data_IF_507193310432
#
_entry.id   IF_507193310432
#
_cell.length_a   1.000
_cell.length_b   1.000
_cell.length_c   1.000
_cell.angle_alpha   90.00
_cell.angle_beta   90.00
_cell.angle_gamma   90.00
#
_symmetry.space_group_name_H-M   'P 1'
#
loop_
_entity.id
_entity.type
_entity.pdbx_description
1 polymer ?
#
# COMPACT_ATOMS: atom_id res chain seq x y z
N UNK A 1 -13.40 14.93 -8.89
CA UNK A 1 -13.12 14.14 -10.28
C UNK A 1 -13.63 14.30 -11.67
N UNK A 2 -14.90 14.64 -11.18
CA UNK A 2 -16.00 15.04 -12.73
C UNK A 2 -15.54 15.83 -13.54
N UNK A 3 -15.43 17.36 -12.70
CA UNK A 3 -14.81 18.62 -13.09
C UNK A 3 -12.94 18.26 -13.93
N UNK A 4 -12.93 17.64 -13.16
CA UNK A 4 -11.27 17.25 -13.67
C UNK A 4 -10.91 17.17 -14.75
N UNK A 5 -12.12 15.39 -14.90
CA UNK A 5 -12.04 14.46 -16.31
C UNK A 5 -12.95 15.78 -17.49
N UNK A 6 -13.81 16.48 -17.00
CA UNK A 6 -14.29 17.30 -18.10
C UNK A 6 -13.41 17.94 -19.04
N UNK A 7 -13.01 19.00 -17.78
CA UNK A 7 -11.95 19.88 -18.05
C UNK A 7 -10.63 19.04 -19.24
N UNK A 8 -10.22 17.75 -18.57
CA UNK A 8 -8.88 17.60 -19.28
C UNK A 8 -9.76 16.76 -20.42
N UNK A 9 -10.70 16.32 -20.68
CA UNK A 9 -11.39 16.07 -21.98
C UNK A 9 -11.82 16.84 -23.12
N UNK A 10 -11.94 17.70 -22.68
CA UNK A 10 -12.28 19.26 -23.23
C UNK A 10 -10.90 19.63 -24.00
N UNK A 11 -9.51 19.80 -23.01
CA UNK A 11 -8.36 19.81 -23.72
C UNK A 11 -8.01 19.02 -24.78
N UNK A 12 -7.97 17.81 -24.73
CA UNK A 12 -7.95 16.55 -25.61
C UNK A 12 -8.54 16.25 -26.73
N UNK A 13 -9.73 16.95 -26.94
CA UNK A 13 -10.56 17.26 -27.85
C UNK A 13 -9.97 18.22 -28.81
N UNK A 14 -9.94 19.70 -27.89
CA UNK A 14 -8.96 20.70 -29.06
C UNK A 14 -7.72 20.13 -29.26
N UNK A 15 -7.07 19.56 -28.70
CA UNK A 15 -6.10 19.28 -29.71
C UNK A 15 -6.11 18.12 -30.84
N UNK A 16 -7.18 17.65 -31.01
CA UNK A 16 -7.64 16.87 -31.79
C UNK A 16 -6.35 15.69 -31.70
N UNK A 17 -6.78 15.39 -30.67
CA UNK A 17 -6.21 13.89 -30.22
C UNK A 17 -7.35 13.57 -29.46
N UNK A 18 -7.16 12.09 -29.38
CA UNK A 18 -7.67 11.01 -28.29
C UNK A 18 -7.07 10.12 -27.70
N UNK A 19 -8.09 9.62 -26.44
CA UNK A 19 -7.25 8.69 -25.29
C UNK A 19 -7.35 7.36 -26.20
N UNK A 20 -7.89 7.53 -27.35
CA UNK A 20 -7.78 5.63 -27.68
C UNK A 20 -8.74 5.28 -29.03
N UNK A 21 -8.17 5.19 -30.35
CA UNK A 21 -8.91 4.97 -31.65
C UNK A 21 -8.15 4.49 -32.31
N UNK A 22 -8.68 3.21 -33.46
CA UNK A 22 -7.71 2.64 -34.26
C UNK A 22 -7.08 4.20 -36.02
N UNK A 23 -7.95 5.48 -35.27
CA UNK A 23 -7.81 6.40 -36.76
C UNK A 23 -7.69 7.45 -36.19
N UNK A 24 -7.13 7.77 -34.99
CA UNK A 24 -6.64 9.13 -34.86
C UNK A 24 -5.18 8.75 -34.30
N UNK A 25 -4.38 10.47 -34.27
CA UNK A 25 -3.43 9.83 -33.56
C UNK A 25 -3.54 10.26 -31.73
N UNK A 26 -2.64 8.72 -31.38
CA UNK A 26 -3.05 8.58 -30.13
C UNK A 26 -2.57 9.72 -28.93
N UNK A 27 -3.12 9.84 -28.17
CA UNK A 27 -2.09 11.12 -27.08
C UNK A 27 -1.46 10.01 -26.06
N UNK A 28 0.19 10.75 -26.36
CA UNK A 28 1.66 10.09 -25.30
C UNK A 28 0.67 10.76 -24.26
N UNK A 29 1.88 9.60 -23.43
CA UNK A 29 1.56 9.70 -21.63
C UNK A 29 2.08 11.01 -21.52
N UNK A 30 3.40 11.57 -22.04
CA UNK A 30 3.93 12.97 -21.43
C UNK A 30 3.25 13.74 -21.62
N UNK A 31 1.92 13.73 -22.90
CA UNK A 31 1.15 14.74 -23.62
C UNK A 31 0.11 14.61 -22.57
N UNK A 32 -0.83 13.80 -22.44
CA UNK A 32 -1.44 14.01 -21.42
C UNK A 32 -1.35 14.78 -19.81
N UNK A 33 -0.31 14.27 -19.58
CA UNK A 33 0.59 14.78 -18.13
C UNK A 33 0.62 16.13 -18.05
N UNK A 34 0.78 16.83 -19.39
CA UNK A 34 1.16 18.42 -20.04
C UNK A 34 -0.28 18.91 -20.09
N UNK A 35 -0.62 18.51 -20.38
CA UNK A 35 -2.49 18.97 -20.62
C UNK A 35 -2.97 18.38 -19.39
N UNK A 36 -3.24 17.42 -18.78
CA UNK A 36 -3.83 17.72 -17.01
C UNK A 36 -2.89 18.62 -16.47
N UNK A 37 -1.52 19.06 -16.81
CA UNK A 37 -0.92 20.38 -15.75
C UNK A 37 -1.66 21.36 -16.31
N UNK A 38 -2.07 21.82 -17.20
CA UNK A 38 -2.31 22.46 -18.42
C UNK A 38 -3.67 22.79 -17.37
N UNK A 39 -4.83 21.55 -17.51
CA UNK A 39 -6.15 21.88 -16.82
C UNK A 39 -6.03 22.87 -15.02
N UNK A 40 -4.94 21.61 -14.47
CA UNK A 40 -4.70 22.26 -12.99
C UNK A 40 -4.20 23.90 -13.18
N UNK A 41 -3.27 24.05 -13.80
CA UNK A 41 -2.98 25.81 -13.36
C UNK A 41 -3.90 26.77 -14.32
N UNK A 42 -4.94 26.85 -15.03
CA UNK A 42 -6.11 27.35 -15.74
C UNK A 42 -6.67 26.90 -14.73
N UNK A 43 -7.37 26.16 -14.28
CA UNK A 43 -8.24 26.02 -12.72
C UNK A 43 -7.86 26.94 -11.69
N UNK A 44 -6.80 26.53 -11.39
CA UNK A 44 -6.20 27.26 -9.96
C UNK A 44 -6.07 28.58 -10.23
N UNK A 45 -5.62 29.49 -11.60
CA UNK A 45 -5.63 30.35 -11.71
C UNK A 45 -7.04 31.18 -12.35
N UNK A 46 -7.83 30.42 -12.66
CA UNK A 46 -9.49 31.04 -12.48
C UNK A 46 -9.94 30.34 -11.15
N UNK A 47 -9.46 30.28 -9.98
CA UNK A 47 -9.86 30.34 -8.59
C UNK A 47 -10.62 29.95 -8.34
N UNK A 48 -10.59 28.16 -8.59
CA UNK A 48 -11.80 26.92 -8.48
C UNK A 48 -11.27 27.13 -6.49
N UNK A 49 -12.50 27.79 -6.05
CA UNK A 49 -13.66 28.25 -6.19
C UNK A 49 -14.05 28.58 -4.55
N UNK A 50 -14.29 30.32 -4.67
CA UNK A 50 -15.13 31.05 -3.54
C UNK A 50 -16.49 30.07 -4.05
N UNK A 51 -16.70 28.98 -3.54
CA UNK A 51 -18.37 28.68 -2.97
C UNK A 51 -18.97 29.59 -2.89
N UNK A 52 -19.99 30.14 -4.67
CA UNK A 52 -21.03 31.41 -4.21
C UNK A 52 -22.40 30.22 -3.74
N UNK A 53 -22.02 29.91 -2.77
CA UNK A 53 -23.43 29.00 -2.12
C UNK A 53 -23.51 30.14 -0.94
N UNK A 54 -24.30 31.42 -1.45
CA UNK A 54 -25.06 32.47 -0.49
C UNK A 54 -26.14 32.23 0.47
N UNK A 55 -25.67 31.46 1.84
CA UNK A 55 -26.60 31.81 3.15
C UNK A 55 -25.91 32.32 4.01
N UNK A 56 -26.20 33.25 4.67
CA UNK A 56 -26.01 34.34 5.58
C UNK A 56 -25.56 33.47 7.11
N UNK A 57 -24.51 33.21 7.53
CA UNK A 57 -24.19 33.14 9.20
C UNK A 57 -23.58 32.97 9.85
N UNK A 58 -22.29 33.84 10.41
CA UNK A 58 -21.74 33.28 11.51
C UNK A 58 -19.78 32.91 11.16
N UNK A 59 -18.66 33.27 11.62
CA UNK A 59 -17.45 33.32 11.68
C UNK A 59 -16.92 32.11 12.33
N UNK A 60 -16.42 30.99 11.88
CA UNK A 60 -15.54 30.26 12.68
C UNK A 60 -14.32 29.85 11.68
N UNK A 61 -13.19 29.93 12.03
CA UNK A 61 -11.46 29.43 11.11
C UNK A 61 -11.57 28.54 11.37
N UNK A 62 -12.52 27.62 10.00
CA UNK A 62 -12.30 26.57 9.23
C UNK A 62 -11.19 26.87 7.79
N UNK A 63 -10.22 26.33 7.72
CA UNK A 63 -9.30 26.55 6.57
C UNK A 63 -9.74 25.93 5.53
N UNK A 64 -10.58 26.30 4.51
CA UNK A 64 -10.93 25.62 3.87
C UNK A 64 -10.19 24.51 2.97
N UNK A 65 -11.17 23.60 3.09
CA UNK A 65 -10.18 22.26 2.10
C UNK A 65 -10.15 22.68 1.13
N UNK A 66 -8.48 22.03 0.55
CA UNK A 66 -7.84 22.87 -0.73
C UNK A 66 -8.62 22.09 -2.16
N UNK A 67 -8.84 22.77 -2.89
CA UNK A 67 -9.50 22.24 -3.94
C UNK A 67 -8.75 21.10 -5.06
N UNK A 68 -9.28 19.79 -5.37
CA UNK A 68 -8.39 18.87 -6.18
C UNK A 68 -7.52 19.49 -6.72
N UNK A 69 -7.64 20.88 -7.82
CA UNK A 69 -6.56 21.44 -8.44
C UNK A 69 -5.72 22.03 -8.22
N UNK A 70 -5.51 22.20 -6.78
CA UNK A 70 -4.23 22.67 -5.74
C UNK A 70 -3.96 21.62 -5.32
N UNK A 71 -4.11 20.39 -5.01
CA UNK A 71 -3.63 19.45 -4.02
C UNK A 71 -2.71 18.80 -5.74
N UNK A 72 -3.19 19.07 -6.76
CA UNK A 72 -2.43 18.27 -8.42
C UNK A 72 -1.35 19.35 -8.49
N UNK A 73 -1.72 20.69 -8.38
CA UNK A 73 -0.47 21.84 -8.60
C UNK A 73 0.97 21.64 -7.77
N UNK A 74 0.74 20.98 -6.34
CA UNK A 74 1.71 20.87 -5.59
C UNK A 74 2.46 19.34 -5.93
N UNK A 75 1.70 18.75 -6.07
CA UNK A 75 2.23 17.29 -7.03
C UNK A 75 3.00 17.44 -8.31
N UNK A 76 2.55 18.39 -8.92
CA UNK A 76 3.59 18.74 -10.60
C UNK A 76 4.32 19.41 -10.25
N UNK A 77 4.27 20.41 -9.31
CA UNK A 77 5.51 21.54 -8.78
C UNK A 77 6.50 20.95 -8.95
N UNK A 78 6.94 19.55 -7.98
CA UNK A 78 7.72 18.89 -7.53
C UNK A 78 8.79 17.87 -8.33
N UNK A 79 7.34 18.03 -9.58
CA UNK A 79 8.25 17.05 -11.12
C UNK A 79 8.81 18.12 -12.00
N UNK A 80 10.27 17.85 -12.35
CA UNK A 80 10.27 18.35 -14.04
C UNK A 80 10.04 17.44 -14.74
N UNK A 81 9.21 17.68 -15.76
CA UNK A 81 8.51 16.39 -16.25
C UNK A 81 9.41 16.34 -18.07
N UNK A 82 10.62 17.27 -17.90
CA UNK A 82 10.87 17.05 -18.66
C UNK A 82 12.42 16.60 -19.13
N UNK A 83 13.20 15.68 -17.85
CA UNK A 83 14.12 15.16 -17.89
C UNK A 83 14.24 13.70 -17.28
N UNK A 84 13.07 13.22 -18.00
CA UNK A 84 12.90 11.73 -18.16
C UNK A 84 13.26 11.41 -19.95
N UNK A 85 14.63 10.45 -19.97
CA UNK A 85 15.04 9.91 -20.91
C UNK A 85 14.23 9.37 -21.98
N UNK A 86 14.64 9.82 -23.41
CA UNK A 86 13.84 8.83 -23.92
C UNK A 86 14.74 7.60 -24.36
N UNK A 87 14.03 6.84 -24.34
CA UNK A 87 14.52 5.10 -24.10
C UNK A 87 14.28 4.39 -25.08
N UNK A 88 14.96 4.80 -26.68
CA UNK A 88 14.77 4.27 -27.91
C UNK A 88 14.94 2.90 -28.00
N UNK A 89 14.03 2.06 -28.69
CA UNK A 89 14.30 1.22 -29.46
C UNK A 89 14.60 -0.26 -28.89
N UNK A 90 13.56 -0.95 -28.65
CA UNK A 90 13.71 -2.47 -28.69
C UNK A 90 12.74 -3.43 -29.85
N UNK A 91 13.83 -4.21 -30.82
CA UNK A 91 13.56 -4.99 -31.64
C UNK A 91 12.60 -5.95 -31.71
N UNK A 92 11.35 -6.02 -32.34
CA UNK A 92 10.53 -7.42 -32.08
C UNK A 92 11.27 -8.79 -32.54
N UNK A 93 11.83 -9.66 -31.49
CA UNK A 93 12.20 -11.26 -31.32
C UNK A 93 11.05 -11.91 -31.53
N UNK A 94 10.46 -12.68 -32.62
CA UNK A 94 10.32 -13.75 -32.90
C UNK A 94 10.70 -15.17 -31.58
N UNK A 95 9.50 -15.54 -30.62
CA UNK A 95 10.33 -16.99 -29.47
C UNK A 95 8.80 -17.50 -29.31
N UNK A 96 9.07 -18.46 -29.81
CA UNK A 96 8.65 -20.01 -29.38
C UNK A 96 7.44 -20.16 -28.33
N UNK A 97 6.65 -20.47 -28.01
CA UNK A 97 5.95 -21.76 -26.80
C UNK A 97 6.80 -22.50 -26.46
N UNK A 98 7.18 -22.76 -25.08
CA UNK A 98 6.94 -24.10 -24.46
C UNK A 98 6.15 -24.11 -23.03
N UNK A 99 4.91 -25.00 -23.56
CA UNK A 99 4.39 -25.93 -22.42
C UNK A 99 5.24 -26.28 -21.03
N UNK A 100 5.41 -26.24 -19.79
CA UNK A 100 6.03 -27.30 -19.08
C UNK A 100 4.53 -27.63 -18.11
N UNK A 101 4.89 -28.89 -17.31
CA UNK A 101 3.87 -29.26 -16.65
C UNK A 101 4.37 -29.72 -15.18
N UNK A 102 3.42 -29.57 -14.09
CA UNK A 102 3.65 -29.94 -12.71
C UNK A 102 4.83 -30.84 -12.01
N UNK A 103 5.56 -30.68 -11.12
CA UNK A 103 5.74 -31.71 -10.41
C UNK A 103 6.08 -31.46 -8.96
N UNK A 104 5.41 -31.76 -8.04
CA UNK A 104 6.05 -32.33 -6.55
C UNK A 104 7.19 -33.00 -6.42
N UNK A 105 8.02 -32.27 -5.44
CA UNK A 105 8.72 -33.42 -4.87
C UNK A 105 9.10 -32.55 -3.39
N UNK A 106 9.70 -33.69 -2.33
CA UNK A 106 9.37 -32.82 -1.27
C UNK A 106 11.48 -32.94 -0.41
N UNK A 107 11.47 -32.41 0.22
CA UNK A 107 12.81 -32.06 1.07
C UNK A 107 14.11 -31.95 0.66
N UNK A 108 14.47 -31.01 1.27
CA UNK A 108 15.97 -31.37 1.96
C UNK A 108 16.46 -29.87 2.58
N UNK A 109 16.82 -29.74 3.73
CA UNK A 109 17.68 -28.33 4.44
C UNK A 109 18.65 -28.29 3.95
N UNK A 110 19.64 -27.65 3.50
CA UNK A 110 21.02 -27.48 3.33
C UNK A 110 20.71 -25.45 2.81
N UNK A 111 21.52 -24.67 3.37
CA UNK A 111 21.47 -23.34 3.51
C UNK A 111 22.67 -23.47 1.97
N UNK A 112 21.59 -22.27 1.29
CA UNK A 112 22.46 -21.14 0.21
C UNK A 112 21.68 -20.15 0.35
N UNK A 113 22.01 -18.80 0.59
CA UNK A 113 21.17 -17.42 0.46
C UNK A 113 21.33 -16.95 -0.89
N UNK A 114 20.43 -17.27 -1.61
CA UNK A 114 19.90 -16.69 -3.42
C UNK A 114 19.92 -15.27 -2.68
N UNK A 115 20.37 -14.65 -3.87
CA UNK A 115 20.59 -13.20 -3.70
C UNK A 115 18.73 -12.75 -4.05
N UNK A 116 18.07 -12.07 -3.01
CA UNK A 116 16.52 -11.26 -4.04
C UNK A 116 16.58 -10.84 -4.90
N UNK A 117 16.46 -11.66 -5.71
CA UNK A 117 15.68 -11.22 -7.23
C UNK A 117 15.10 -10.06 -7.34
N UNK A 118 15.50 -8.76 -7.66
CA UNK A 118 14.28 -7.87 -7.95
C UNK A 118 13.06 -7.55 -8.29
N UNK A 119 12.49 -7.21 -7.56
CA UNK A 119 10.94 -7.38 -7.94
C UNK A 119 10.54 -7.12 -9.45
N UNK A 120 10.13 -8.39 -10.41
CA UNK A 120 9.88 -8.01 -11.95
C UNK A 120 9.00 -7.23 -11.73
N UNK A 121 9.09 -5.95 -12.43
CA UNK A 121 8.10 -4.94 -12.94
C UNK A 121 6.77 -5.70 -13.43
N UNK A 122 5.51 -5.22 -12.70
CA UNK A 122 4.16 -5.55 -12.65
C UNK A 122 4.10 -6.28 -14.11
N UNK A 123 3.80 -7.63 -14.42
CA UNK A 123 3.65 -8.14 -15.70
C UNK A 123 2.60 -7.31 -16.55
N UNK A 124 3.36 -6.94 -17.34
CA UNK A 124 2.46 -5.41 -18.42
C UNK A 124 1.33 -6.40 -18.62
N UNK A 125 0.02 -7.03 -18.63
CA UNK A 125 -0.70 -7.43 -19.55
C UNK A 125 -0.23 -7.47 -21.13
N UNK A 126 -0.51 -8.41 -21.76
CA UNK A 126 0.68 -8.37 -23.40
C UNK A 126 0.10 -7.33 -24.04
N UNK A 127 0.76 -6.76 -24.91
CA UNK A 127 1.17 -5.42 -25.69
C UNK A 127 -0.10 -4.76 -26.63
N UNK A 128 -1.06 -5.16 -26.17
CA UNK A 128 -2.41 -4.12 -26.43
C UNK A 128 -3.20 -3.50 -25.06
N UNK A 129 -2.11 -3.68 -23.80
CA UNK A 129 -3.11 -2.67 -22.65
C UNK A 129 -2.64 -1.13 -23.30
N UNK A 130 -3.73 -0.59 -23.85
CA UNK A 130 -3.55 1.25 -23.78
C UNK A 130 -3.76 1.47 -22.21
N UNK A 131 -3.18 2.79 -22.62
CA UNK A 131 -2.24 3.48 -21.09
C UNK A 131 -3.57 3.61 -20.42
N UNK A 132 -3.69 2.83 -18.74
CA UNK A 132 -5.22 3.39 -18.33
C UNK A 132 -5.06 4.31 -17.57
N UNK A 133 -5.10 5.61 -17.94
CA UNK A 133 -4.62 7.04 -17.42
C UNK A 133 -5.66 7.31 -16.33
N UNK A 134 -6.65 7.17 -16.29
CA UNK A 134 -8.20 7.63 -14.90
C UNK A 134 -7.69 6.45 -14.26
N UNK A 135 -7.14 5.06 -14.08
CA UNK A 135 -6.99 4.81 -13.00
C UNK A 135 -5.44 5.15 -12.24
N UNK A 136 -4.31 5.47 -13.28
CA UNK A 136 -3.14 6.16 -12.76
C UNK A 136 -3.87 7.80 -12.01
N UNK A 137 -4.48 8.62 -12.67
CA UNK A 137 -4.83 9.90 -12.28
C UNK A 137 -5.80 9.64 -11.01
N UNK A 138 -6.54 8.66 -10.90
CA UNK A 138 -7.38 8.86 -9.40
C UNK A 138 -6.19 7.98 -8.83
N UNK A 139 -5.34 6.95 -8.66
CA UNK A 139 -4.37 6.78 -8.21
C UNK A 139 -3.31 7.92 -7.09
N UNK A 140 -3.43 8.87 -8.47
CA UNK A 140 -2.46 10.45 -7.67
C UNK A 140 -3.44 10.89 -6.97
N UNK A 141 -4.19 11.22 -6.70
CA UNK A 141 -5.48 11.89 -6.22
C UNK A 141 -5.57 10.68 -4.74
N UNK A 142 -5.67 9.51 -4.68
CA UNK A 142 -6.31 9.09 -3.89
C UNK A 142 -4.58 9.51 -2.86
N UNK A 143 -3.37 9.28 -3.42
CA UNK A 143 -2.13 9.38 -3.01
C UNK A 143 -2.33 10.96 -2.71
N UNK A 144 -2.62 11.83 -3.16
CA UNK A 144 -2.45 13.52 -2.68
C UNK A 144 -3.48 13.86 -1.25
N UNK A 145 -4.82 12.87 -1.48
CA UNK A 145 -5.79 12.83 0.08
C UNK A 145 -5.33 12.16 1.12
N UNK A 146 -4.12 10.96 0.28
CA UNK A 146 -3.64 10.25 2.07
C UNK A 146 -2.76 11.19 2.60
N UNK A 147 -1.64 12.36 1.74
CA UNK A 147 -0.65 12.22 1.70
C UNK A 147 -1.38 14.08 2.79
N UNK A 148 -2.31 14.18 2.75
CA UNK A 148 -3.03 15.66 3.15
C UNK A 148 -3.80 14.96 4.90
N UNK A 149 -4.20 13.64 4.54
CA UNK A 149 -4.99 13.09 5.92
C UNK A 149 -3.58 13.32 6.62
N UNK A 150 -2.46 12.65 6.58
CA UNK A 150 -1.09 12.69 6.71
C UNK A 150 -0.93 14.04 7.87
N UNK A 151 -0.84 15.39 7.30
CA UNK A 151 -0.68 16.39 7.37
C UNK A 151 -1.45 17.10 8.41
N UNK A 152 -2.88 16.64 8.22
CA UNK A 152 -3.52 17.52 9.22
C UNK A 152 -3.70 16.82 10.99
N UNK A 153 -3.99 18.11 11.77
CA UNK A 153 -3.91 18.12 12.82
C UNK A 153 -4.21 16.76 13.84
N UNK A 154 -4.59 15.92 13.19
CA UNK A 154 -5.18 14.48 13.82
C UNK A 154 -4.59 13.42 12.54
N UNK A 155 -3.29 13.21 11.91
CA UNK A 155 -3.47 12.35 11.38
C UNK A 155 -3.76 11.08 11.25
N UNK A 156 -4.19 10.71 9.73
CA UNK A 156 -4.73 9.96 9.62
C UNK A 156 -3.80 8.53 8.88
N UNK A 157 -3.66 7.40 9.10
CA UNK A 157 -2.87 6.04 8.32
C UNK A 157 -3.65 5.50 7.41
N UNK A 158 -5.22 5.54 8.12
CA UNK A 158 -6.40 4.70 7.36
C UNK A 158 -6.02 4.59 5.55
N UNK A 159 -5.78 5.57 5.09
CA UNK A 159 -4.96 5.51 3.57
C UNK A 159 -3.92 4.60 3.32
N UNK A 160 -2.97 4.39 4.18
CA UNK A 160 -2.12 3.43 3.96
C UNK A 160 -2.07 2.16 4.08
N UNK A 161 -1.30 1.32 3.27
CA UNK A 161 -1.90 -0.24 3.24
C UNK A 161 -0.42 -0.71 3.76
N UNK A 162 0.03 -2.08 3.91
CA UNK A 162 1.01 -2.56 4.26
C UNK A 162 1.80 -2.25 3.38
N UNK A 163 1.29 -2.34 2.34
CA UNK A 163 2.81 -2.75 1.33
C UNK A 163 3.33 -1.19 1.17
N UNK A 164 2.50 -0.06 1.50
CA UNK A 164 2.83 0.95 1.49
C UNK A 164 3.78 1.82 2.92
N UNK A 165 3.73 0.98 4.18
CA UNK A 165 4.50 0.85 4.88
C UNK A 165 5.88 -0.43 5.04
N UNK A 166 5.67 -1.11 4.48
CA UNK A 166 6.57 -2.11 3.88
C UNK A 166 7.96 -1.74 3.05
N UNK A 167 7.37 -0.66 1.69
CA UNK A 167 7.76 0.46 0.97
C UNK A 167 8.87 1.70 1.81
N UNK A 168 8.16 2.43 2.95
CA UNK A 168 8.11 3.26 3.39
C UNK A 168 9.77 2.72 3.92
N UNK A 169 9.70 1.41 4.69
CA UNK A 169 11.07 0.96 6.13
C UNK A 169 12.14 0.70 4.63
N UNK A 170 11.53 -0.11 3.39
CA UNK A 170 12.74 -0.34 2.43
C UNK A 170 12.98 1.20 1.99
N UNK A 171 12.36 2.32 1.90
CA UNK A 171 13.41 3.51 1.43
C UNK A 171 14.13 4.17 2.59
N UNK A 172 13.37 4.21 4.16
CA UNK A 172 14.17 4.27 4.74
C UNK A 172 15.49 3.92 4.91
N UNK A 173 15.53 2.43 5.01
CA UNK A 173 16.93 1.95 4.60
C UNK A 173 17.98 1.86 3.66
N UNK A 174 17.10 2.37 2.13
CA UNK A 174 18.13 2.99 1.10
C UNK A 174 18.94 4.16 2.00
N UNK A 175 18.20 5.09 2.38
CA UNK A 175 18.49 6.48 2.83
C UNK A 175 19.51 7.04 3.84
N UNK A 176 19.53 5.62 4.75
CA UNK A 176 20.83 5.27 6.11
C UNK A 176 21.57 4.88 5.72
N UNK A 177 21.67 4.16 4.34
CA UNK A 177 22.43 3.33 4.07
C UNK A 177 22.37 1.95 4.78
N UNK A 178 21.20 1.56 5.86
CA UNK A 178 21.08 0.85 6.61
C UNK A 178 20.74 -0.44 6.51
N UNK A 179 20.81 -1.38 5.91
CA UNK A 179 20.30 -2.39 5.51
C UNK A 179 19.87 -3.62 6.08
N UNK A 180 20.18 -2.98 7.75
CA UNK A 180 20.00 -4.03 8.90
C UNK A 180 19.05 -4.08 8.97
N UNK A 181 17.63 -3.71 8.41
CA UNK A 181 16.16 -3.79 8.99
C UNK A 181 15.65 -4.23 7.87
N UNK A 182 15.04 -5.47 8.05
CA UNK A 182 13.64 -5.70 6.72
C UNK A 182 12.11 -6.09 7.50
N UNK A 183 11.62 -5.61 6.69
CA UNK A 183 9.91 -6.08 6.77
C UNK A 183 9.03 -6.91 6.28
N UNK A 184 8.07 -7.69 6.39
CA UNK A 184 7.74 -8.57 6.20
C UNK A 184 6.47 -9.14 6.60
N UNK A 185 5.11 -9.86 6.01
CA UNK A 185 4.47 -10.43 6.48
C UNK A 185 4.23 -11.67 7.29
N UNK A 186 4.01 -11.20 8.34
CA UNK A 186 4.18 -12.55 9.00
C UNK A 186 2.83 -13.22 9.54
N UNK A 187 1.48 -12.76 9.52
CA UNK A 187 0.17 -13.37 9.94
C UNK A 187 -0.69 -12.53 9.14
N UNK A 188 -1.75 -13.86 8.61
CA UNK A 188 -3.24 -13.34 8.47
C UNK A 188 -4.22 -14.34 7.16
N UNK A 189 -5.28 -13.62 7.06
CA UNK A 189 -6.10 -14.56 6.10
C UNK A 189 -5.38 -15.16 4.72
N UNK A 190 -4.81 -14.22 4.05
CA UNK A 190 -4.12 -14.70 2.95
C UNK A 190 -2.61 -14.54 2.70
N UNK A 191 -1.88 -15.23 2.66
CA UNK A 191 -0.44 -15.37 2.44
C UNK A 191 0.09 -14.00 1.17
N UNK A 192 0.73 -13.19 0.94
CA UNK A 192 0.89 -12.09 -0.28
C UNK A 192 2.45 -12.80 -0.50
N UNK A 193 2.44 -12.59 -1.44
CA UNK A 193 3.74 -12.70 -2.22
C UNK A 193 5.00 -11.58 -1.69
N UNK A 194 5.88 -12.59 -0.86
CA UNK A 194 7.01 -11.84 -0.09
C UNK A 194 7.41 -12.00 1.02
N UNK A 195 5.93 -12.59 1.66
CA UNK A 195 5.75 -13.18 3.16
C UNK A 195 6.80 -13.79 3.44
N UNK A 196 7.20 -14.07 5.09
CA UNK A 196 8.03 -14.99 5.44
C UNK A 196 8.07 -16.32 5.62
N UNK A 197 8.67 -17.02 5.14
CA UNK A 197 8.45 -18.58 6.00
C UNK A 197 8.20 -18.70 7.34
N UNK A 198 7.33 -19.49 7.58
CA UNK A 198 6.51 -19.69 8.67
C UNK A 198 5.37 -18.99 8.45
N UNK A 199 4.74 -18.35 7.45
CA UNK A 199 3.74 -17.43 7.33
C UNK A 199 2.33 -17.62 8.08
N UNK A 200 1.77 -17.41 9.39
CA UNK A 200 0.72 -17.71 9.58
C UNK A 200 -0.21 -17.63 9.08
N UNK A 201 -1.06 -18.52 8.17
CA UNK A 201 -2.46 -18.37 7.61
C UNK A 201 -2.96 -18.80 8.73
N UNK A 202 -4.35 -17.70 8.46
CA UNK A 202 -5.30 -17.43 9.80
C UNK A 202 -6.48 -18.37 9.00
N UNK A 203 -7.51 -19.44 9.04
CA UNK A 203 -8.99 -19.35 8.73
C UNK A 203 -9.71 -19.36 9.60
N UNK A 204 -11.66 -19.67 9.57
CA UNK A 204 -12.52 -19.55 9.95
C UNK A 204 -12.14 -20.88 10.64
N UNK A 205 -11.78 -21.66 9.38
CA UNK A 205 -11.95 -23.67 10.09
C UNK A 205 -11.10 -23.69 10.32
N UNK A 206 -10.14 -23.19 11.08
CA UNK A 206 -8.98 -23.92 12.15
C UNK A 206 -9.59 -24.12 13.22
N UNK A 207 -9.22 -25.33 13.95
CA UNK A 207 -9.54 -26.10 14.96
C UNK A 207 -8.28 -25.85 16.04
N UNK A 208 -8.83 -26.03 17.54
CA UNK A 208 -7.87 -25.22 18.77
C UNK A 208 -6.45 -25.79 18.48
N UNK A 209 -6.56 -26.85 17.59
CA UNK A 209 -5.12 -27.47 17.56
C UNK A 209 -4.20 -26.51 16.80
N UNK A 210 -4.78 -25.99 15.72
CA UNK A 210 -4.57 -25.44 14.75
C UNK A 210 -3.73 -23.66 15.03
N UNK A 211 -5.12 -23.62 16.10
CA UNK A 211 -4.72 -21.90 17.04
C UNK A 211 -3.33 -21.88 17.79
N UNK A 212 -3.67 -23.12 18.50
CA UNK A 212 -2.28 -23.40 19.30
C UNK A 212 -0.81 -23.41 18.84
N UNK A 213 -0.91 -24.14 17.53
CA UNK A 213 0.25 -24.11 16.48
C UNK A 213 0.54 -23.12 16.27
N UNK A 214 0.08 -22.04 15.88
CA UNK A 214 -0.40 -20.86 14.84
C UNK A 214 0.33 -19.61 15.61
N UNK A 215 0.14 -19.87 17.71
CA UNK A 215 0.84 -18.86 18.14
C UNK A 215 1.98 -19.68 18.42
N UNK A 216 2.73 -21.02 18.44
CA UNK A 216 3.51 -21.22 18.92
C UNK A 216 4.66 -20.69 17.97
N UNK A 217 4.08 -20.60 16.63
CA UNK A 217 4.82 -19.91 15.84
C UNK A 217 5.32 -18.46 15.90
N UNK A 218 4.17 -17.71 16.15
CA UNK A 218 4.44 -16.09 16.71
C UNK A 218 4.98 -16.09 17.88
N UNK A 219 4.72 -16.95 18.76
CA UNK A 219 5.63 -16.72 19.83
C UNK A 219 7.34 -16.80 19.58
N UNK A 220 7.80 -18.18 18.93
CA UNK A 220 8.43 -18.40 18.29
C UNK A 220 9.57 -17.31 17.56
N UNK A 221 8.68 -16.70 17.04
CA UNK A 221 8.91 -15.24 15.97
C UNK A 221 9.44 -13.98 16.81
N UNK A 222 8.52 -13.74 18.18
CA UNK A 222 8.29 -12.83 19.00
C UNK A 222 9.43 -12.61 19.99
N UNK A 223 10.59 -14.03 19.83
CA UNK A 223 11.09 -14.20 21.41
C UNK A 223 12.67 -13.92 20.24
N UNK A 224 12.91 -13.36 19.16
CA UNK A 224 13.45 -13.27 18.83
C UNK A 224 14.37 -12.00 18.95
N UNK A 225 15.01 -11.28 19.72
CA UNK A 225 15.80 -9.93 20.06
C UNK A 225 16.02 -8.76 18.94
N UNK A 226 16.04 -9.76 17.76
CA UNK A 226 16.17 -9.08 16.70
C UNK A 226 14.88 -8.68 16.05
N UNK A 227 13.86 -9.17 16.59
CA UNK A 227 12.48 -9.05 15.86
C UNK A 227 11.40 -8.24 16.54
N UNK A 228 10.86 -7.17 16.25
CA UNK A 228 9.26 -6.57 16.10
C UNK A 228 8.24 -6.96 15.89
N UNK A 229 6.97 -7.22 16.15
CA UNK A 229 6.14 -7.23 15.38
C UNK A 229 4.98 -6.38 15.34
N UNK A 230 4.68 -5.57 14.46
CA UNK A 230 3.40 -4.78 14.03
C UNK A 230 2.30 -5.23 13.70
N UNK A 231 1.28 -4.86 14.40
CA UNK A 231 -0.12 -5.56 14.34
C UNK A 231 -1.06 -4.17 13.48
N UNK A 232 -1.77 -4.77 12.15
CA UNK A 232 -2.58 -3.86 11.73
C UNK A 232 -3.77 -4.32 11.75
N UNK A 233 -4.22 -3.60 12.81
CA UNK A 233 -6.25 -3.16 13.31
C UNK A 233 -6.47 -2.75 12.23
N UNK A 234 -8.02 -1.79 13.25
CA UNK A 234 -9.07 -2.10 12.18
C UNK A 234 -8.77 -0.39 11.46
N UNK A 235 -8.25 0.29 11.50
CA UNK A 235 -7.84 1.86 11.50
C UNK A 235 -6.68 2.04 12.09
N UNK A 236 -5.32 1.46 12.68
CA UNK A 236 -4.00 1.80 12.96
C UNK A 236 -3.35 0.70 13.16
N UNK A 237 -1.55 1.22 12.97
CA UNK A 237 -1.14 0.03 13.17
C UNK A 237 -0.35 0.20 14.55
N UNK A 238 -0.22 -1.23 15.21
CA UNK A 238 0.26 -0.77 16.83
C UNK A 238 1.52 -2.34 17.09
N UNK A 239 2.22 -1.68 17.76
CA UNK A 239 3.02 -2.61 18.49
C UNK A 239 2.46 -4.05 19.25
N UNK A 240 3.25 -4.84 18.83
CA UNK A 240 3.01 -6.35 20.13
C UNK A 240 3.97 -6.07 21.31
N UNK A 241 4.07 -5.54 22.26
CA UNK A 241 4.94 -5.41 23.26
C UNK A 241 5.17 -6.62 24.44
N UNK A 242 4.07 -7.38 24.18
CA UNK A 242 4.12 -8.85 24.89
C UNK A 242 3.59 -9.87 24.75
N UNK A 243 3.80 -10.71 24.31
CA UNK A 243 2.89 -12.25 24.99
C UNK A 243 2.82 -13.09 25.82
N UNK A 244 1.91 -13.44 26.44
CA UNK A 244 1.53 -14.71 27.78
C UNK A 244 0.81 -15.63 26.94
N UNK A 245 0.89 -16.48 28.04
CA UNK A 245 0.41 -17.75 28.31
C UNK A 245 -0.25 -18.29 29.68
N UNK A 246 -1.61 -18.16 30.01
CA UNK A 246 -1.84 -17.87 31.33
C UNK A 246 -2.98 -19.53 31.40
N UNK A 247 -2.39 -20.13 32.36
CA UNK A 247 -3.41 -21.65 32.29
C UNK A 247 -4.41 -21.09 34.09
N UNK A 248 -5.40 -21.36 33.70
CA UNK A 248 -6.39 -21.09 34.17
C UNK A 248 -6.72 -22.21 35.48
N UNK A 249 -7.72 -21.69 36.32
CA UNK A 249 -7.45 -23.58 37.63
C UNK A 249 -8.87 -24.57 37.36
N UNK A 250 -9.03 -23.94 35.92
CA UNK A 250 -10.21 -25.40 35.10
C UNK A 250 -9.50 -25.92 34.19
N UNK A 251 -8.03 -25.21 33.90
CA UNK A 251 -6.99 -26.10 32.93
C UNK A 251 -6.95 -25.50 31.81
N UNK A 252 -8.26 -24.58 31.46
CA UNK A 252 -8.23 -23.26 30.62
C UNK A 252 -6.81 -22.84 29.68
N UNK A 253 -6.34 -22.57 28.87
CA UNK A 253 -5.42 -22.00 28.39
C UNK A 253 -5.44 -20.79 27.69
N UNK A 254 -5.49 -20.09 28.06
CA UNK A 254 -5.64 -18.67 27.66
C UNK A 254 -4.03 -17.95 27.10
N UNK A 255 -4.07 -17.52 26.01
CA UNK A 255 -2.64 -16.76 25.00
C UNK A 255 -3.28 -15.69 24.71
N UNK A 256 -2.71 -14.42 25.14
CA UNK A 256 -2.85 -12.76 25.13
C UNK A 256 -1.40 -12.72 24.75
N UNK A 257 -1.66 -11.31 23.81
CA UNK A 257 -0.60 -10.27 23.36
C UNK A 257 -1.22 -8.61 23.90
N UNK A 258 -0.30 -8.32 24.42
CA UNK A 258 -0.74 -6.79 24.72
C UNK A 258 -0.16 -5.61 24.08
N UNK A 259 -0.88 -5.40 23.35
CA UNK A 259 -1.08 -3.96 22.11
C UNK A 259 -1.57 -2.72 22.77
N UNK A 260 -1.39 -2.03 21.62
CA UNK A 260 -2.16 -0.37 21.83
C UNK A 260 -3.58 -0.69 21.25
N UNK A 261 -4.88 -0.58 21.74
CA UNK A 261 -6.09 -0.45 21.21
C UNK A 261 -5.64 1.45 20.54
N UNK A 262 -6.81 1.88 19.96
CA UNK A 262 -6.82 3.23 19.28
C UNK A 262 -6.58 4.23 20.24
N UNK A 263 -5.77 5.11 20.64
CA UNK A 263 -5.84 6.47 21.26
C UNK A 263 -5.29 5.50 22.64
N UNK A 264 -4.31 4.45 22.81
CA UNK A 264 -4.36 3.81 23.98
C UNK A 264 -3.27 3.97 24.31
N UNK A 265 -2.43 3.99 25.59
CA UNK A 265 -0.80 2.99 25.81
C UNK A 265 -1.36 2.00 26.05
N UNK A 266 -0.53 1.31 25.95
CA UNK A 266 -0.24 -0.66 25.43
C UNK A 266 -0.41 -0.71 27.11
N UNK A 267 -2.09 -1.05 26.95
CA UNK A 267 -2.96 -1.41 28.34
C UNK A 267 -3.31 -2.50 28.44
N UNK A 268 -3.74 -3.07 27.18
CA UNK A 268 -4.79 -3.89 27.43
C UNK A 268 -4.24 -5.18 26.20
N UNK A 269 -4.30 -6.57 27.10
CA UNK A 269 -4.25 -8.04 26.89
C UNK A 269 -5.36 -8.38 25.64
N UNK A 270 -5.41 -8.60 24.32
CA UNK A 270 -5.49 -9.10 23.32
C UNK A 270 -5.72 -10.53 23.71
N UNK A 271 -6.82 -11.37 23.57
CA UNK A 271 -6.68 -12.81 23.16
C UNK A 271 -6.10 -13.22 21.58
N UNK A 272 -5.83 -14.11 21.55
CA UNK A 272 -5.05 -14.76 20.42
C UNK A 272 -6.26 -15.04 19.62
N UNK A 273 -7.45 -15.45 20.07
CA UNK A 273 -8.56 -15.66 19.67
C UNK A 273 -9.17 -14.07 18.67
N UNK A 274 -9.57 -13.32 19.39
CA UNK A 274 -9.94 -11.76 19.30
C UNK A 274 -8.73 -11.28 18.36
N UNK A 275 -7.49 -11.37 18.17
CA UNK A 275 -6.48 -11.27 17.05
C UNK A 275 -6.51 -11.95 16.00
N UNK A 276 -6.91 -13.22 15.85
CA UNK A 276 -7.59 -13.82 14.86
C UNK A 276 -8.22 -13.29 13.92
N UNK A 277 -9.42 -13.15 15.11
CA UNK A 277 -10.97 -12.26 14.60
C UNK A 277 -10.79 -11.20 13.44
N UNK A 278 -9.73 -10.52 14.41
CA UNK A 278 -9.43 -9.09 13.79
C UNK A 278 -8.80 -9.22 12.03
N UNK A 279 -7.66 -10.44 11.89
CA UNK A 279 -7.19 -10.63 10.64
C UNK A 279 -8.09 -11.59 9.81
N UNK A 280 -8.77 -12.09 10.23
CA UNK A 280 -10.10 -12.53 9.37
C UNK A 280 -11.01 -11.59 8.70
N UNK A 281 -11.19 -10.60 9.02
CA UNK A 281 -12.16 -9.79 8.76
C UNK A 281 -11.61 -8.85 7.32
N UNK A 282 -10.66 -8.33 7.23
CA UNK A 282 -9.93 -7.82 5.85
C UNK A 282 -9.12 -8.38 5.71
N UNK A 283 -9.04 -8.96 4.27
CA UNK A 283 -7.34 -9.27 3.48
C UNK A 283 -6.10 -8.58 3.85
N UNK A 284 -6.53 -6.67 4.36
CA UNK A 284 -5.84 -6.15 4.33
C UNK A 284 -4.52 -6.23 6.21
N UNK A 285 -5.74 -7.09 7.10
CA UNK A 285 -5.35 -6.94 8.01
C UNK A 285 -4.09 -8.26 8.55
N UNK A 286 -2.72 -7.62 9.15
CA UNK A 286 -1.85 -8.26 8.84
C UNK A 286 -0.99 -8.41 10.47
N UNK A 287 -0.45 -9.36 10.79
CA UNK A 287 0.84 -9.06 11.71
C UNK A 287 2.01 -8.88 10.83
N UNK A 288 3.01 -7.72 10.74
CA UNK A 288 3.94 -7.65 10.25
C UNK A 288 5.30 -7.98 10.86
N UNK A 289 5.99 -8.39 10.69
CA UNK A 289 7.52 -9.02 11.03
C UNK A 289 8.32 -7.47 10.67
N UNK A 290 9.24 -6.77 11.61
CA UNK A 290 10.22 -5.99 11.51
C UNK A 290 11.44 -6.83 12.07
N UNK A 291 12.60 -7.10 11.26
CA UNK A 291 13.50 -7.67 12.03
C UNK A 291 15.22 -7.45 11.36
N UNK A 292 15.65 -6.94 12.46
CA UNK A 292 16.70 -6.55 12.26
C UNK A 292 17.65 -7.75 11.81
N UNK A 293 18.65 -7.65 10.33
CA UNK A 293 19.23 -8.14 9.57
C UNK A 293 20.44 -7.96 10.48
N UNK A 294 21.46 -8.87 10.33
CA UNK A 294 23.25 -8.70 11.10
C UNK A 294 24.02 -8.89 9.63
#
# INVERSE_FOLDING_TARGET
FGEVDGALRAKIEMSGKSLGGKKESKLGRKELLRLLQEVVEERVAAGCGESSDGDSKSPANSAAAPCAFALLRELFGSQNLDDEVECEGAEEGEGEEEDDELNDTADTAASVLKPWKQPRKPKRRGVHGGWAWRADIATLYNLAGGLEKLRSERPSTAFFGNGDVMEGMRRLSDMYEDRSCRMASLAGRTKPKGAIEGFILVSHSDDEARQAEQWQVLNGHFSRSSVIIMFHLTNHYALVYALRERIDADGTITRELLTSRKGQRPSTWMSWVEARQVLLKWNGYKLLLVERTA
#
